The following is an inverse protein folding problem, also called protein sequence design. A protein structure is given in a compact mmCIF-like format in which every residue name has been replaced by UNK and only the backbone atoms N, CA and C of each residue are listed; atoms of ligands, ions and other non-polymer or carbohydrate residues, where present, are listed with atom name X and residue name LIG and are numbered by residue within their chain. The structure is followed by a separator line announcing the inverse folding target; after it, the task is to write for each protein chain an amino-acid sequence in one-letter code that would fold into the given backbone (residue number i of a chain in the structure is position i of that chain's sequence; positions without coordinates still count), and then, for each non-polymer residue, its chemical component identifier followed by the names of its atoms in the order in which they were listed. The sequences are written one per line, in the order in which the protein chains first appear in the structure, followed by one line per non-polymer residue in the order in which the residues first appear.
data_IF_329349851346
#
_entry.id   IF_329349851346
#
_cell.length_a   1.000
_cell.length_b   1.000
_cell.length_c   1.000
_cell.angle_alpha   90.00
_cell.angle_beta   90.00
_cell.angle_gamma   90.00
#
_symmetry.space_group_name_H-M   'P 1'
#
loop_
_entity.id
_entity.type
_entity.pdbx_description
1 polymer ?
#
# COMPACT_ATOMS: atom_id res chain seq x y z
N UNK A 1 2.37 2.31 -9.08
CA UNK A 1 3.36 1.49 -7.62
C UNK A 1 3.60 2.49 -6.98
N UNK A 2 4.35 3.41 -7.30
CA UNK A 2 5.51 4.58 -6.52
C UNK A 2 3.90 5.85 -5.76
N UNK A 3 3.04 6.05 -6.52
CA UNK A 3 1.77 6.89 -5.63
C UNK A 3 1.23 5.82 -4.94
N UNK A 4 0.87 4.87 -5.04
CA UNK A 4 0.16 3.76 -3.49
C UNK A 4 1.26 3.89 -2.51
N UNK A 5 2.55 3.37 -2.83
CA UNK A 5 3.54 2.98 -1.60
C UNK A 5 3.68 4.67 -0.76
N UNK A 6 3.77 5.87 -1.62
CA UNK A 6 3.63 7.31 -1.23
C UNK A 6 2.71 7.09 -0.15
N UNK A 7 1.46 7.00 -0.82
CA UNK A 7 -0.25 7.35 0.09
C UNK A 7 -0.25 6.60 1.37
N UNK A 8 0.23 5.17 1.37
CA UNK A 8 0.27 4.21 2.35
C UNK A 8 0.84 4.96 3.13
N UNK A 9 2.48 5.02 2.97
CA UNK A 9 3.50 5.88 3.78
C UNK A 9 2.49 7.23 4.78
N UNK A 10 2.16 8.57 3.81
CA UNK A 10 1.33 9.49 4.07
C UNK A 10 0.55 9.33 5.08
N UNK A 11 -0.78 8.55 4.68
CA UNK A 11 -1.50 8.05 5.94
C UNK A 11 -0.95 7.12 7.22
N UNK A 12 0.34 6.78 7.47
CA UNK A 12 0.38 5.86 7.88
C UNK A 12 1.23 7.35 9.46
N UNK A 13 2.22 8.05 8.51
CA UNK A 13 2.55 9.36 9.21
C UNK A 13 1.34 10.28 9.83
N UNK A 14 0.25 9.70 9.36
CA UNK A 14 -1.10 11.12 9.42
C UNK A 14 -1.96 10.05 11.13
N UNK A 15 -1.47 8.70 11.22
CA UNK A 15 -2.70 8.26 11.81
C UNK A 15 -1.13 8.02 13.41
N UNK A 16 -0.38 8.49 12.75
CA UNK A 16 1.07 8.32 14.02
C UNK A 16 0.51 9.75 14.81
N UNK A 17 0.01 10.80 14.11
CA UNK A 17 0.48 11.91 14.46
C UNK A 17 -1.04 12.36 15.37
N UNK A 18 -2.38 11.74 14.62
CA UNK A 18 -3.53 12.60 15.18
C UNK A 18 -4.04 10.96 15.99
N UNK A 19 -3.78 9.99 15.92
CA UNK A 19 -4.17 8.79 16.44
C UNK A 19 -3.48 8.42 17.51
N UNK A 20 -2.30 8.79 18.12
CA UNK A 20 -1.23 8.32 18.54
C UNK A 20 -0.81 7.02 18.64
N UNK A 21 -0.93 6.59 16.95
CA UNK A 21 -0.72 5.18 16.76
C UNK A 21 1.01 4.64 16.66
N UNK A 22 1.23 3.67 16.96
CA UNK A 22 2.51 3.44 16.52
C UNK A 22 3.01 3.43 15.54
N UNK A 23 4.44 3.56 14.96
CA UNK A 23 4.52 3.64 13.38
C UNK A 23 4.52 2.05 13.14
N UNK A 24 3.67 1.38 12.38
CA UNK A 24 3.93 -0.32 12.07
C UNK A 24 4.36 -0.34 10.37
N UNK A 25 5.61 -0.54 10.01
CA UNK A 25 5.85 -0.36 9.25
C UNK A 25 5.25 -1.83 8.23
N UNK A 26 5.62 -2.93 9.40
CA UNK A 26 5.04 -4.28 8.46
C UNK A 26 3.35 -4.26 8.14
N UNK A 27 2.37 -3.24 9.35
CA UNK A 27 1.06 -2.93 8.52
C UNK A 27 1.16 -2.18 7.59
N UNK A 28 2.06 -1.38 6.70
CA UNK A 28 2.02 -0.31 6.01
C UNK A 28 2.27 -1.58 4.57
N UNK A 29 3.35 -2.20 4.98
CA UNK A 29 3.57 -3.18 3.81
C UNK A 29 2.79 -4.11 3.55
N UNK A 30 1.94 -4.40 4.12
CA UNK A 30 0.82 -5.59 4.02
C UNK A 30 0.07 -4.97 3.13
N UNK A 31 -1.08 -3.65 3.95
CA UNK A 31 -2.03 -3.16 3.00
C UNK A 31 -1.66 -2.34 1.29
N UNK A 32 -0.11 -2.19 1.54
CA UNK A 32 0.32 -1.50 -0.27
C UNK A 32 0.21 -3.49 -0.31
N UNK A 33 1.05 -4.24 -0.38
CA UNK A 33 1.00 -5.36 -1.00
C UNK A 33 -0.71 -6.01 -1.59
N UNK A 34 -1.92 -5.56 -0.59
CA UNK A 34 -2.93 -5.91 -1.00
C UNK A 34 -3.51 -4.91 -1.91
N UNK A 35 -3.33 -4.16 -1.90
CA UNK A 35 -4.06 -2.84 -2.84
C UNK A 35 -3.34 -3.04 -4.32
N UNK A 36 -2.09 -3.59 -4.69
CA UNK A 36 -1.63 -3.71 -5.47
C UNK A 36 -1.52 -4.97 -6.10
N UNK A 37 -2.48 -6.17 -5.48
CA UNK A 37 -3.43 -7.42 -5.70
C UNK A 37 -4.17 -6.62 -6.46
N UNK A 38 -4.89 -6.20 -5.49
CA UNK A 38 -6.56 -5.47 -6.02
C UNK A 38 -6.46 -4.51 -7.54
N UNK A 39 -5.82 -3.89 -7.01
CA UNK A 39 -5.03 -3.40 -8.88
C UNK A 39 -4.57 -4.42 -9.73
N UNK A 40 -3.45 -4.97 -9.59
CA UNK A 40 -3.35 -6.35 -10.27
C UNK A 40 -4.64 -7.43 -11.35
N UNK A 41 -5.80 -7.12 -10.40
CA UNK A 41 -6.73 -7.91 -10.44
C UNK A 41 -7.78 -7.49 -10.93
N UNK A 42 -8.08 -5.75 -11.03
CA UNK A 42 -8.81 -4.91 -11.30
C UNK A 42 -8.41 -4.06 -12.66
N UNK A 43 -6.76 -4.65 -13.24
CA UNK A 43 -6.11 -4.03 -14.24
C UNK A 43 -6.23 -5.03 -15.70
N UNK A 44 -6.37 -4.96 -16.81
CA UNK A 44 -6.36 -5.34 -17.76
C UNK A 44 -5.52 -6.15 -17.83
N UNK A 45 -5.28 -7.69 -17.63
CA UNK A 45 -4.62 -8.79 -18.13
C UNK A 45 -2.94 -9.17 -18.01
N UNK A 46 -2.04 -7.78 -18.11
CA UNK A 46 -0.36 -7.41 -17.78
C UNK A 46 -0.07 -6.95 -16.21
N UNK A 47 -0.59 -6.55 -15.72
CA UNK A 47 -0.02 -6.37 -14.47
C UNK A 47 0.21 -7.29 -13.73
N UNK A 48 -0.49 -8.56 -14.14
CA UNK A 48 -0.10 -10.08 -13.67
C UNK A 48 0.99 -10.61 -13.95
N UNK A 49 1.74 -10.25 -14.83
CA UNK A 49 3.04 -10.41 -15.51
C UNK A 49 4.54 -9.80 -14.80
N UNK A 50 3.74 -8.70 -13.84
CA UNK A 50 5.20 -7.70 -13.47
C UNK A 50 5.06 -8.23 -12.53
N UNK A 51 4.37 -8.97 -11.15
CA UNK A 51 4.37 -9.95 -9.98
C UNK A 51 4.67 -10.96 -10.06
N UNK A 52 6.03 -11.12 -9.21
CA UNK A 52 6.80 -12.83 -9.70
C UNK A 52 6.19 -13.92 -8.93
#
# INVERSE_FOLDING_TARGET
MVILIAWEVWKQRNRCTFDAEHPRVQTTLVLIKEEAKAWGAAGPKKLNQLLP
#
